data_IF_143663969295
#
_entry.id   IF_143663969295
#
_cell.length_a   1.000
_cell.length_b   1.000
_cell.length_c   1.000
_cell.angle_alpha   90.00
_cell.angle_beta   90.00
_cell.angle_gamma   90.00
#
_symmetry.space_group_name_H-M   'P 1'
#
loop_
_entity.id
_entity.type
_entity.pdbx_description
1 polymer ?
#
# COMPACT_ATOMS: atom_id res chain seq x y z
N UNK A 1 21.72 -8.26 -3.73
CA UNK A 1 21.34 -7.09 -2.75
C UNK A 1 19.97 -6.19 -3.40
N UNK A 2 19.25 -6.72 -4.07
CA UNK A 2 18.02 -6.00 -4.86
C UNK A 2 16.24 -6.77 -4.56
N UNK A 3 16.09 -7.59 -4.42
CA UNK A 3 14.53 -7.95 -4.07
C UNK A 3 14.26 -7.68 -2.56
N UNK A 4 14.98 -8.13 -1.54
CA UNK A 4 14.48 -7.86 -0.19
C UNK A 4 14.15 -6.52 0.15
N UNK A 5 14.84 -5.81 -0.57
CA UNK A 5 15.21 -4.01 -0.05
C UNK A 5 13.56 -3.26 -0.91
N UNK A 6 13.76 -3.67 -2.52
CA UNK A 6 12.46 -3.39 -2.29
C UNK A 6 10.79 -3.84 -1.91
N UNK A 7 11.25 -4.97 -1.03
CA UNK A 7 9.96 -5.43 -0.74
C UNK A 7 9.83 -4.76 0.91
N UNK A 8 11.09 -4.62 1.62
CA UNK A 8 10.83 -3.47 2.53
C UNK A 8 10.23 -2.02 1.89
N UNK A 9 10.57 -1.57 1.15
CA UNK A 9 10.21 -0.36 0.66
C UNK A 9 9.10 -0.37 -0.21
N UNK A 10 8.56 -1.26 -0.69
CA UNK A 10 6.88 -1.31 -0.85
C UNK A 10 6.03 -1.71 0.58
N UNK A 11 6.23 -2.43 1.43
CA UNK A 11 5.68 -2.66 2.50
C UNK A 11 6.24 -1.38 3.48
N UNK A 12 6.54 -0.78 3.64
CA UNK A 12 6.75 0.49 4.48
C UNK A 12 5.84 1.70 4.03
N UNK A 13 5.68 1.48 2.25
CA UNK A 13 5.09 2.82 1.69
C UNK A 13 3.20 1.64 1.70
N UNK A 14 3.13 0.62 2.07
CA UNK A 14 1.49 0.58 1.93
C UNK A 14 1.32 0.61 3.81
N UNK A 15 2.30 0.12 4.68
CA UNK A 15 1.86 1.09 6.45
C UNK A 15 1.32 2.39 6.15
N UNK A 16 2.32 3.29 5.26
CA UNK A 16 2.12 4.59 5.16
C UNK A 16 0.85 5.34 4.91
N UNK A 17 0.28 4.18 3.69
CA UNK A 17 -0.60 4.27 2.88
C UNK A 17 -2.33 3.96 3.72
N UNK A 18 -1.86 2.95 4.63
CA UNK A 18 -2.91 2.39 5.65
C UNK A 18 -2.79 3.48 6.97
N UNK A 19 -2.17 4.06 7.22
CA UNK A 19 -2.47 5.45 8.06
C UNK A 19 -2.77 6.45 7.73
N UNK A 20 -2.64 6.92 6.20
CA UNK A 20 -3.01 7.95 5.72
C UNK A 20 -4.60 7.50 5.24
N UNK A 21 -5.11 5.76 5.09
CA UNK A 21 -6.79 5.71 4.75
C UNK A 21 -7.08 5.83 6.07
N UNK A 22 -6.25 5.51 7.42
CA UNK A 22 -7.30 5.35 8.70
C UNK A 22 -7.22 6.61 9.09
N UNK A 23 -6.57 7.68 9.38
CA UNK A 23 -6.60 8.58 9.10
C UNK A 23 -7.65 9.38 8.54
N UNK A 24 -7.65 9.72 7.11
CA UNK A 24 -9.16 10.01 6.76
C UNK A 24 -10.44 9.43 7.10
N UNK A 25 -10.36 7.61 6.78
CA UNK A 25 -11.76 7.60 7.67
C UNK A 25 -12.22 7.86 8.99
N UNK A 26 -11.06 8.20 9.87
CA UNK A 26 -11.51 8.78 10.76
C UNK A 26 -12.20 10.41 11.11
N UNK A 27 -11.64 10.75 10.15
CA UNK A 27 -11.99 12.28 9.75
C UNK A 27 -13.14 12.64 9.09
N UNK A 28 -14.32 13.34 10.02
CA UNK A 28 -15.51 13.18 9.72
C UNK A 28 -15.79 14.30 8.23
N UNK A 29 -14.90 14.89 8.13
CA UNK A 29 -15.07 15.38 6.77
C UNK A 29 -13.92 14.76 5.31
N UNK A 30 -13.57 13.83 5.73
CA UNK A 30 -12.74 13.10 4.70
C UNK A 30 -13.80 13.12 3.58
N UNK A 31 -12.90 13.09 2.64
CA UNK A 31 -13.50 13.04 0.80
C UNK A 31 -13.64 11.57 0.73
N UNK A 32 -14.70 10.93 0.29
CA UNK A 32 -14.82 9.95 -0.32
C UNK A 32 -14.23 9.62 -1.04
N UNK A 33 -14.07 9.88 -2.01
CA UNK A 33 -13.17 10.06 -3.53
C UNK A 33 -11.59 9.53 -2.78
N UNK A 34 -10.71 10.50 -1.81
CA UNK A 34 -9.34 10.39 -1.24
C UNK A 34 -9.40 9.10 -0.76
N UNK A 35 -10.65 8.21 -0.04
CA UNK A 35 -10.47 7.24 0.75
C UNK A 35 -10.65 6.03 -0.39
N UNK A 36 -11.34 6.41 -1.51
CA UNK A 36 -11.39 5.43 -2.73
C UNK A 36 -10.11 5.29 -3.64
N UNK A 37 -9.06 6.08 -3.79
CA UNK A 37 -8.17 6.70 -4.24
C UNK A 37 -7.06 5.64 -3.11
N UNK A 38 -6.84 6.17 -1.96
CA UNK A 38 -5.71 5.42 -1.02
C UNK A 38 -6.16 4.16 -1.46
N UNK A 39 -7.46 3.55 -1.15
CA UNK A 39 -7.81 2.32 -0.88
C UNK A 39 -7.59 1.75 -2.46
N UNK A 40 -7.19 1.94 -3.50
CA UNK A 40 -6.94 1.78 -5.01
C UNK A 40 -5.49 1.37 -5.03
N UNK A 41 -4.58 2.24 -4.61
CA UNK A 41 -3.09 2.55 -4.07
C UNK A 41 -2.54 1.43 -3.16
N UNK A 42 -3.50 0.94 -2.67
CA UNK A 42 -3.04 -0.22 -1.47
C UNK A 42 -3.42 -1.19 -2.15
N UNK A 43 -4.18 -1.26 -2.66
CA UNK A 43 -4.78 -2.66 -3.81
C UNK A 43 -3.50 -2.85 -4.86
N UNK A 44 -3.10 -2.05 -5.66
CA UNK A 44 -2.01 -2.21 -5.98
C UNK A 44 -0.96 -1.96 -5.68
N UNK A 45 -0.66 -2.12 -4.35
CA UNK A 45 0.63 -2.19 -3.95
C UNK A 45 1.32 -3.35 -3.61
N UNK A 46 -0.42 -4.06 -2.68
CA UNK A 46 -0.53 -5.08 -2.38
C UNK A 46 -0.26 -6.71 -3.73
N UNK A 47 -0.82 -6.27 -4.79
CA UNK A 47 -0.64 -6.89 -6.23
C UNK A 47 0.96 -6.85 -6.72
N UNK A 48 2.07 -5.29 -6.15
CA UNK A 48 2.65 -5.46 -6.84
C UNK A 48 3.73 -6.41 -5.56
N UNK A 49 3.60 -6.09 -4.19
CA UNK A 49 4.45 -6.95 -3.39
C UNK A 49 3.80 -8.80 -3.68
N UNK A 50 2.86 -9.18 -3.88
CA UNK A 50 2.36 -10.73 -4.14
C UNK A 50 3.05 -10.66 -5.37
N UNK A 51 3.44 -10.18 -6.53
CA UNK A 51 3.91 -10.01 -7.88
C UNK A 51 5.70 -10.28 -7.20
N UNK A 52 6.10 -9.33 -6.55
CA UNK A 52 7.51 -9.57 -6.08
C UNK A 52 7.74 -10.73 -5.48
N UNK A 53 6.99 -10.89 -4.35
CA UNK A 53 7.35 -12.45 -4.05
C UNK A 53 6.94 -13.63 -4.63
N UNK A 54 5.98 -13.53 -5.66
CA UNK A 54 5.77 -14.91 -6.34
C UNK A 54 6.95 -15.00 -7.60
N UNK A 55 8.10 -13.75 -7.57
CA UNK A 55 9.11 -13.79 -8.65
C UNK A 55 10.16 -14.12 -7.60
N UNK A 56 9.98 -14.04 -6.52
CA UNK A 56 11.75 -14.00 -5.65
C UNK A 56 11.51 -16.23 -4.98
N UNK A 57 10.48 -16.25 -5.51
CA UNK A 57 9.87 -18.16 -4.88
C UNK A 57 10.68 -18.55 -6.13
N UNK A 58 10.21 -18.32 -7.30
CA UNK A 58 10.75 -18.96 -8.33
C UNK A 58 11.86 -19.00 -8.63
#
# INVERSE_FOLDING_TARGET
>A
MSLQTHLSQLAAKHEALERELHDAMQSLASDDLRIAELKRKKLHLKDEIERLREDTLH
#
